data_IF_137445511373
#
_entry.id   IF_137445511373
#
_cell.length_a   1.000
_cell.length_b   1.000
_cell.length_c   1.000
_cell.angle_alpha   90.00
_cell.angle_beta   90.00
_cell.angle_gamma   90.00
#
_symmetry.space_group_name_H-M   'P 1'
#
loop_
_entity.id
_entity.type
_entity.pdbx_description
1 polymer ?
#
# COMPACT_ATOMS: atom_id res chain seq x y z
N UNK A 1 38.39 21.92 -20.40
CA UNK A 1 37.41 20.26 -19.25
C UNK A 1 38.09 19.33 -18.90
N UNK A 2 38.52 19.66 -17.59
CA UNK A 2 39.31 18.61 -16.85
C UNK A 2 38.65 17.16 -16.78
N UNK A 3 38.55 16.25 -16.88
CA UNK A 3 38.28 15.07 -16.83
C UNK A 3 38.85 14.39 -15.34
N UNK A 4 37.37 14.73 -14.47
CA UNK A 4 38.07 13.87 -13.13
C UNK A 4 38.15 12.41 -13.16
N UNK A 5 39.85 12.45 -12.45
CA UNK A 5 40.19 11.13 -12.67
C UNK A 5 39.12 10.35 -11.62
N UNK A 6 38.06 9.40 -11.74
CA UNK A 6 37.60 8.83 -10.88
C UNK A 6 38.86 8.00 -9.87
N UNK A 7 38.52 8.20 -9.22
CA UNK A 7 39.90 7.14 -8.00
C UNK A 7 39.39 6.27 -7.58
N UNK A 8 39.57 5.34 -8.25
CA UNK A 8 39.53 3.75 -8.08
C UNK A 8 38.71 3.19 -6.20
N UNK A 9 39.51 3.34 -5.23
CA UNK A 9 38.90 3.55 -3.85
C UNK A 9 37.34 4.44 -3.60
N UNK A 10 37.26 5.51 -4.38
CA UNK A 10 35.93 6.24 -4.36
C UNK A 10 35.06 5.88 -5.09
N UNK A 11 35.40 4.75 -6.13
CA UNK A 11 34.41 3.92 -6.90
C UNK A 11 34.11 2.85 -5.96
N UNK A 12 34.58 2.67 -5.45
CA UNK A 12 34.55 1.01 -4.39
C UNK A 12 33.19 1.56 -3.27
N UNK A 13 33.67 2.08 -2.44
CA UNK A 13 33.22 2.89 -1.73
C UNK A 13 31.58 3.30 -2.05
N UNK A 14 31.53 3.98 -3.15
CA UNK A 14 30.07 4.80 -3.38
C UNK A 14 29.39 3.21 -3.93
N UNK A 15 29.93 2.06 -4.68
CA UNK A 15 29.30 0.79 -4.68
C UNK A 15 28.81 0.24 -3.56
N UNK A 16 29.26 0.51 -2.90
CA UNK A 16 29.60 -0.58 -1.08
C UNK A 16 28.05 0.34 -0.55
N UNK A 17 28.37 1.46 -0.56
CA UNK A 17 27.17 2.38 0.08
C UNK A 17 25.81 2.25 -0.74
N UNK A 18 25.67 1.93 -1.67
CA UNK A 18 24.54 2.33 -3.23
C UNK A 18 23.92 0.68 -2.71
N UNK A 19 24.85 -0.31 -2.71
CA UNK A 19 24.68 -1.73 -2.05
C UNK A 19 23.55 -1.92 -0.54
N UNK A 20 24.73 -1.11 0.54
CA UNK A 20 23.97 -1.05 1.63
C UNK A 20 22.50 -0.52 1.36
N UNK A 21 22.55 0.62 1.54
CA UNK A 21 20.99 1.47 0.48
C UNK A 21 19.93 0.43 0.51
N UNK A 22 20.52 0.16 -0.96
CA UNK A 22 19.06 -1.10 -1.91
C UNK A 22 19.34 -2.29 -0.78
N UNK A 23 19.86 -2.75 0.09
CA UNK A 23 19.56 -4.14 0.61
C UNK A 23 19.13 -3.52 1.96
N UNK A 24 18.77 -2.40 2.68
CA UNK A 24 18.32 -1.68 3.46
C UNK A 24 16.85 -1.62 3.20
N UNK A 25 16.50 -0.79 1.92
CA UNK A 25 15.48 -0.87 1.67
C UNK A 25 14.30 -2.01 1.21
N UNK A 26 15.22 -2.69 0.71
CA UNK A 26 14.64 -4.34 0.39
C UNK A 26 13.81 -4.83 1.67
N UNK A 27 15.13 -4.90 2.66
CA UNK A 27 15.10 -5.66 3.92
C UNK A 27 13.88 -4.64 4.91
N UNK A 28 13.92 -3.63 4.73
CA UNK A 28 13.07 -3.00 5.54
C UNK A 28 11.38 -3.28 4.45
N UNK A 29 11.18 -3.20 3.34
CA UNK A 29 10.18 -3.60 2.72
C UNK A 29 9.82 -4.99 2.89
N UNK A 30 10.79 -5.68 3.20
CA UNK A 30 10.71 -7.45 3.33
C UNK A 30 9.86 -7.27 4.78
N UNK A 31 10.44 -6.60 5.93
CA UNK A 31 10.05 -6.53 7.18
C UNK A 31 8.61 -6.28 7.28
N UNK A 32 8.20 -5.01 6.82
CA UNK A 32 6.85 -4.30 6.52
C UNK A 32 5.94 -5.25 5.68
N UNK A 33 6.58 -5.66 5.02
CA UNK A 33 6.19 -6.68 3.94
C UNK A 33 5.19 -7.87 4.14
N UNK A 34 3.98 -7.97 5.48
CA UNK A 34 3.30 -9.03 5.62
C UNK A 34 2.14 -8.72 5.12
N UNK A 35 1.79 -8.59 4.04
CA UNK A 35 0.47 -8.07 3.36
C UNK A 35 -0.16 -9.64 3.56
N UNK A 36 -0.76 -10.36 4.28
CA UNK A 36 -1.75 -11.73 3.52
C UNK A 36 -2.56 -11.29 2.94
N UNK A 37 -2.47 -11.87 1.46
CA UNK A 37 -3.64 -11.79 0.19
C UNK A 37 -4.88 -12.50 0.83
N UNK A 38 -5.63 -12.00 1.58
CA UNK A 38 -7.31 -12.55 1.56
C UNK A 38 -7.84 -12.82 0.26
N UNK A 39 -7.91 -14.03 0.00
CA UNK A 39 -8.69 -14.25 -1.48
C UNK A 39 -10.21 -14.29 -0.94
N UNK A 40 -10.62 -14.56 0.18
CA UNK A 40 -12.19 -14.56 0.71
C UNK A 40 -12.20 -13.91 1.80
N UNK A 41 -12.11 -12.43 2.36
CA UNK A 41 -11.90 -11.42 3.45
C UNK A 41 -13.44 -11.72 3.96
N UNK A 42 -13.62 -12.27 5.29
CA UNK A 42 -15.00 -13.34 5.90
C UNK A 42 -14.96 -12.05 7.17
N UNK A 43 -15.12 -10.73 6.64
CA UNK A 43 -15.72 -9.87 7.58
C UNK A 43 -16.39 -9.08 6.50
N UNK A 44 -17.98 -8.57 6.85
CA UNK A 44 -18.84 -8.06 6.51
C UNK A 44 -18.48 -6.60 6.14
N UNK A 45 -17.45 -6.08 7.27
CA UNK A 45 -16.99 -4.29 6.62
C UNK A 45 -16.35 -4.42 5.44
N UNK A 46 -15.50 -5.72 5.37
CA UNK A 46 -14.84 -5.60 3.89
C UNK A 46 -15.51 -5.35 2.61
N UNK A 47 -16.36 -5.74 2.71
CA UNK A 47 -17.15 -6.08 1.86
C UNK A 47 -18.37 -5.44 1.59
N UNK A 48 -18.51 -4.21 2.99
CA UNK A 48 -19.34 -3.23 2.65
C UNK A 48 -18.55 -2.20 1.96
N UNK A 49 -17.13 -2.31 2.50
CA UNK A 49 -15.81 -1.18 1.47
C UNK A 49 -15.92 -1.51 -0.17
N UNK A 50 -15.83 -2.98 -0.06
CA UNK A 50 -15.74 -2.97 -1.48
C UNK A 50 -17.12 -2.88 -2.70
N UNK A 51 -18.11 -2.70 -1.68
CA UNK A 51 -19.90 -2.54 -2.17
C UNK A 51 -19.59 -0.95 -2.78
N UNK A 52 -19.35 -0.14 -1.49
CA UNK A 52 -18.77 1.29 -1.89
C UNK A 52 -18.16 1.53 -3.04
N UNK A 53 -16.91 1.15 -2.90
CA UNK A 53 -15.91 1.68 -4.15
C UNK A 53 -16.64 1.29 -5.36
N UNK A 54 -16.99 -0.34 -5.69
CA UNK A 54 -17.80 -0.48 -6.88
C UNK A 54 -19.11 0.20 -7.05
N UNK A 55 -19.80 1.17 -6.37
CA UNK A 55 -20.59 1.77 -6.40
C UNK A 55 -19.83 3.28 -6.93
N UNK A 56 -19.30 3.37 -6.43
CA UNK A 56 -18.45 4.63 -6.52
C UNK A 56 -17.93 4.64 -8.26
N UNK A 57 -17.17 3.65 -8.37
CA UNK A 57 -16.77 3.34 -9.59
C UNK A 57 -18.04 3.59 -11.02
N UNK A 58 -19.09 3.16 -10.94
CA UNK A 58 -20.03 2.45 -11.71
C UNK A 58 -20.95 3.86 -11.63
N UNK A 59 -21.04 4.57 -10.50
CA UNK A 59 -21.85 5.92 -10.78
C UNK A 59 -20.77 7.46 -10.92
N UNK A 60 -19.77 6.44 -11.42
CA UNK A 60 -18.38 8.22 -11.98
C UNK A 60 -18.19 8.67 -10.64
N UNK A 61 -18.29 8.43 -9.63
CA UNK A 61 -17.97 9.06 -8.34
C UNK A 61 -17.12 8.74 -7.95
N UNK A 62 -16.21 7.79 -8.06
CA UNK A 62 -14.49 7.92 -7.46
C UNK A 62 -13.82 8.63 -8.10
N UNK A 63 -12.90 9.18 -7.32
CA UNK A 63 -11.57 9.54 -7.98
C UNK A 63 -10.36 8.83 -8.00
N UNK A 64 -10.14 8.77 -9.38
CA UNK A 64 -8.86 8.09 -10.03
C UNK A 64 -7.73 8.87 -10.36
N UNK A 65 -6.66 8.45 -9.96
CA UNK A 65 -5.52 9.35 -10.46
C UNK A 65 -5.51 9.04 -11.64
N UNK A 66 -4.92 10.47 -12.58
CA UNK A 66 -5.08 10.53 -13.97
C UNK A 66 -4.55 9.58 -15.05
N UNK A 67 -3.39 8.40 -13.98
CA UNK A 67 -3.05 7.15 -14.79
C UNK A 67 -3.58 6.79 -15.58
N UNK A 68 -4.86 6.27 -14.87
CA UNK A 68 -5.69 5.32 -15.21
C UNK A 68 -6.35 5.74 -16.39
N UNK A 69 -5.76 5.05 -17.62
CA UNK A 69 -6.78 5.14 -19.07
C UNK A 69 -7.81 4.00 -19.15
N UNK A 70 -8.24 3.49 -20.19
CA UNK A 70 -9.19 2.60 -20.76
C UNK A 70 -8.82 0.97 -21.01
N UNK A 71 -7.38 1.03 -20.40
CA UNK A 71 -7.32 -0.94 -20.65
C UNK A 71 -7.53 -1.32 -19.22
N UNK A 72 -7.95 -2.43 -19.09
CA UNK A 72 -7.67 -3.12 -17.77
C UNK A 72 -6.52 -3.62 -17.35
N UNK A 73 -6.59 -2.78 -15.64
CA UNK A 73 -5.74 -2.95 -15.23
C UNK A 73 -5.92 -2.85 -13.36
N UNK A 74 -5.07 -3.03 -12.77
CA UNK A 74 -5.09 -3.27 -11.47
C UNK A 74 -5.20 -2.01 -10.56
N UNK A 75 -6.30 -1.67 -9.88
CA UNK A 75 -6.29 -0.37 -9.17
C UNK A 75 -6.16 -0.42 -7.44
N UNK A 76 -5.82 0.33 -6.85
CA UNK A 76 -5.45 0.53 -5.37
C UNK A 76 -6.11 1.20 -4.62
N UNK A 77 -6.43 0.86 -3.80
CA UNK A 77 -7.48 2.12 -3.23
C UNK A 77 -6.90 1.47 -1.22
N UNK A 78 -7.27 2.04 -0.47
CA UNK A 78 -6.99 2.01 0.88
C UNK A 78 -8.25 2.57 2.05
N UNK A 79 -8.78 1.58 3.16
CA UNK A 79 -9.32 1.97 3.81
C UNK A 79 -9.54 2.86 4.28
N UNK A 80 -8.49 3.91 4.78
CA UNK A 80 -7.77 5.24 5.90
C UNK A 80 -8.18 5.78 4.74
N UNK A 81 -8.33 5.76 2.86
CA UNK A 81 -8.44 7.10 1.98
C UNK A 81 -9.81 6.78 1.47
N UNK A 82 -10.90 6.65 1.66
CA UNK A 82 -12.11 6.21 1.11
C UNK A 82 -12.47 7.19 -0.47
N UNK A 83 -12.45 6.43 -1.53
CA UNK A 83 -12.91 7.02 -2.58
C UNK A 83 -11.56 7.60 -3.37
N UNK A 84 -10.19 7.21 -3.19
CA UNK A 84 -9.03 7.28 -4.03
C UNK A 84 -8.80 5.76 -4.45
N UNK A 85 -8.88 6.23 -5.95
CA UNK A 85 -8.47 4.94 -6.66
C UNK A 85 -7.13 5.41 -7.44
N UNK A 86 -5.67 4.52 -7.09
CA UNK A 86 -4.51 4.67 -8.08
C UNK A 86 -4.37 3.50 -8.58
N UNK A 87 -3.41 3.91 -9.75
CA UNK A 87 -2.38 3.04 -10.13
C UNK A 87 -1.29 2.41 -9.70
N UNK A 88 -0.44 1.70 -9.76
CA UNK A 88 0.49 1.08 -9.47
C UNK A 88 1.18 2.33 -9.06
N UNK A 89 2.19 2.79 -10.30
CA UNK A 89 2.82 4.42 -10.02
C UNK A 89 2.29 5.46 -9.18
N UNK A 90 1.17 5.46 -8.66
CA UNK A 90 0.37 6.45 -7.67
C UNK A 90 0.42 6.05 -6.58
N UNK A 91 0.69 4.57 -6.30
CA UNK A 91 0.66 3.79 -4.83
C UNK A 91 1.09 5.02 -3.28
N UNK A 92 2.02 5.92 -3.84
CA UNK A 92 2.39 6.19 -2.61
C UNK A 92 1.46 7.58 -2.09
N UNK A 93 0.53 7.93 -2.87
CA UNK A 93 -0.66 8.84 -2.42
C UNK A 93 -1.74 7.99 -1.83
N UNK A 94 -2.08 6.77 -1.34
CA UNK A 94 -2.29 6.15 -0.31
C UNK A 94 -1.67 6.02 1.03
N UNK A 95 -0.28 6.51 1.27
CA UNK A 95 0.43 6.57 2.56
C UNK A 95 -0.27 6.91 3.37
N UNK A 96 -0.44 6.33 4.58
CA UNK A 96 -1.31 6.97 5.77
C UNK A 96 -0.37 8.07 5.82
N UNK A 97 -1.34 8.98 6.70
CA UNK A 97 -0.50 9.88 7.60
C UNK A 97 0.52 9.57 8.47
N UNK A 98 1.44 10.15 8.66
CA UNK A 98 2.27 9.37 9.38
C UNK A 98 1.48 9.23 11.16
N UNK A 99 0.80 9.90 11.79
CA UNK A 99 -0.21 10.40 12.30
C UNK A 99 -1.23 9.18 12.81
N UNK A 100 -1.28 8.47 11.77
CA UNK A 100 -2.55 7.35 11.91
C UNK A 100 -2.34 6.31 12.23
N UNK A 101 -3.05 6.55 12.97
CA UNK A 101 -2.95 5.20 14.25
C UNK A 101 -4.08 4.48 14.56
N UNK A 102 -5.11 4.63 13.18
CA UNK A 102 -6.56 4.66 13.48
C UNK A 102 -6.83 2.99 13.03
N UNK A 103 -7.46 2.29 14.11
CA UNK A 103 -7.56 0.76 12.92
C UNK A 103 -8.82 1.02 12.02
N UNK A 104 -8.85 0.81 10.86
CA UNK A 104 -10.07 0.25 9.82
C UNK A 104 -11.50 0.33 9.86
N UNK A 105 -11.37 -1.04 10.87
CA UNK A 105 -12.49 -1.56 11.21
C UNK A 105 -13.62 -1.25 12.59
N UNK A 106 -12.67 -0.96 13.31
CA UNK A 106 -13.48 -0.05 14.61
C UNK A 106 -13.32 1.09 15.12
N UNK A 107 -12.44 1.72 14.03
CA UNK A 107 -12.00 3.81 14.17
C UNK A 107 -11.58 3.83 15.40
N UNK A 108 -11.02 2.81 16.28
CA UNK A 108 -9.91 3.45 17.72
C UNK A 108 -8.84 3.58 17.16
N UNK A 109 -8.04 4.42 17.86
CA UNK A 109 -6.55 4.75 17.60
C UNK A 109 -5.98 3.16 18.68
N UNK A 110 -4.83 2.39 17.92
CA UNK A 110 -4.10 1.60 18.17
C UNK A 110 -2.38 1.75 18.41
N UNK A 111 -2.19 1.12 19.27
CA UNK A 111 -0.61 1.71 19.37
C UNK A 111 0.25 0.65 18.20
N UNK A 112 -0.86 -0.68 17.74
CA UNK A 112 0.27 -1.20 16.64
C UNK A 112 -1.39 -1.70 15.73
N UNK A 113 -0.67 -1.09 14.86
CA UNK A 113 -1.48 -2.01 13.37
C UNK A 113 -1.37 -2.84 12.48
N UNK A 114 -1.87 -4.14 12.54
CA UNK A 114 -1.01 -4.47 11.47
C UNK A 114 -1.91 -4.52 10.16
N UNK A 115 -0.91 -4.23 8.81
CA UNK A 115 -1.42 -3.64 7.48
C UNK A 115 -1.87 -5.18 6.71
N UNK A 116 -3.09 -5.23 5.77
CA UNK A 116 -3.15 -6.04 4.96
C UNK A 116 -3.26 -5.79 3.81
N UNK A 117 -3.94 -6.69 2.78
CA UNK A 117 -4.72 -6.17 1.40
C UNK A 117 -5.86 -7.53 1.08
N UNK A 118 -6.84 -6.60 0.70
CA UNK A 118 -7.75 -8.00 0.18
C UNK A 118 -8.08 -7.18 -1.20
N UNK A 119 -8.12 -8.31 -1.98
CA UNK A 119 -8.41 -8.42 -3.61
C UNK A 119 -10.09 -8.40 -3.56
N UNK A 120 -10.79 -7.53 -4.32
CA UNK A 120 -11.95 -7.21 -4.94
C UNK A 120 -11.98 -7.19 -6.58
N UNK A 121 -11.68 -8.07 -7.60
CA UNK A 121 -11.63 -8.29 -8.74
C UNK A 121 -10.51 -7.47 -9.07
N UNK A 122 -10.42 -6.57 -9.63
CA UNK A 122 -9.45 -5.48 -10.66
C UNK A 122 -9.16 -4.33 -9.35
N UNK A 123 -9.44 -4.75 -7.89
CA UNK A 123 -9.35 -3.38 -6.79
C UNK A 123 -8.48 -4.58 -5.80
N UNK A 124 -7.67 -3.87 -5.14
CA UNK A 124 -6.62 -4.42 -4.29
C UNK A 124 -6.84 -3.12 -3.06
N UNK A 125 -7.74 -3.67 -2.05
CA UNK A 125 -8.05 -2.77 -0.64
C UNK A 125 -6.48 -2.73 -0.22
N UNK A 126 -6.09 -1.96 0.34
CA UNK A 126 -5.00 -2.07 2.27
C UNK A 126 -5.93 -1.40 3.11
N UNK A 127 -5.70 -2.00 4.18
CA UNK A 127 -6.14 -1.79 5.20
C UNK A 127 -5.24 -2.05 6.53
N UNK A 128 -5.68 -1.74 7.68
CA UNK A 128 -4.50 -1.99 9.12
C UNK A 128 -5.52 -2.09 10.26
N UNK A 129 -5.28 -3.03 10.66
CA UNK A 129 -6.23 -3.40 11.95
C UNK A 129 -5.53 -3.61 13.51
N UNK A 130 -6.17 -3.59 14.08
CA UNK A 130 -5.78 -3.43 15.48
C UNK A 130 -5.67 -5.08 16.23
N UNK A 131 -4.89 -5.18 16.94
CA UNK A 131 -4.81 -6.98 17.75
C UNK A 131 -6.26 -7.44 17.55
N UNK A 132 -6.93 -6.99 18.27
CA UNK A 132 -8.60 -7.08 18.72
C UNK A 132 -9.17 -7.30 17.18
N UNK A 133 -9.00 -6.51 16.45
CA UNK A 133 -9.86 -6.76 15.15
C UNK A 133 -9.06 -7.75 13.54
N UNK A 134 -7.90 -8.43 14.41
CA UNK A 134 -7.53 -8.94 13.14
C UNK A 134 -8.43 -10.14 13.88
N UNK A 135 -8.84 -11.35 12.67
CA UNK A 135 -9.67 -12.76 12.63
C UNK A 135 -8.05 -13.18 12.93
N UNK A 136 -8.48 -14.75 13.82
CA UNK A 136 -7.65 -15.32 14.42
C UNK A 136 -7.19 -15.96 13.30
N UNK A 137 -6.21 -16.65 12.73
CA UNK A 137 -5.93 -17.64 11.31
C UNK A 137 -6.28 -18.73 11.88
N UNK A 138 -7.41 -19.25 11.10
CA UNK A 138 -7.97 -20.13 10.87
C UNK A 138 -6.86 -21.22 9.96
#
# INVERSE_FOLDING_TARGET
>A
MNARTLHPVALADQLGAATAHARHILTSAADHGRAVLDANPPAEWLAAQAAAIRAAILNRAARCCPHIGAAPQLLHAAAWHPGLLVCLDCLPALDPSPDDTTCDRCHLPAPLLTGSVAAFGPVLLAYALCDDCIPEPR
#
